data_IF_794955077023
#
_entry.id   IF_794955077023
#
_cell.length_a   1.000
_cell.length_b   1.000
_cell.length_c   1.000
_cell.angle_alpha   90.00
_cell.angle_beta   90.00
_cell.angle_gamma   90.00
#
_symmetry.space_group_name_H-M   'P 1'
#
loop_
_entity.id
_entity.type
_entity.pdbx_description
1 polymer ?
#
# COMPACT_ATOMS: atom_id res chain seq x y z
N UNK A 1 -10.69 -54.57 51.53
CA UNK A 1 -12.12 -54.52 50.68
C UNK A 1 -12.17 -54.66 49.25
N UNK A 2 -12.60 -55.03 48.77
CA UNK A 2 -12.66 -55.66 47.23
C UNK A 2 -12.58 -54.13 46.17
N UNK A 3 -12.07 -54.09 44.98
CA UNK A 3 -12.41 -54.59 43.58
C UNK A 3 -11.66 -54.49 42.58
N UNK A 4 -11.02 -55.94 42.12
CA UNK A 4 -11.38 -56.62 40.81
C UNK A 4 -10.97 -55.54 39.60
N UNK A 5 -9.72 -55.32 38.42
CA UNK A 5 -9.94 -56.48 37.53
C UNK A 5 -10.69 -56.56 36.49
N UNK A 6 -9.84 -56.20 35.13
CA UNK A 6 -9.70 -57.33 34.21
C UNK A 6 -9.53 -56.24 32.39
N UNK A 7 -8.93 -56.81 32.00
CA UNK A 7 -7.59 -57.05 30.89
C UNK A 7 -8.17 -57.82 30.03
N UNK A 8 -8.77 -57.87 28.88
CA UNK A 8 -9.34 -58.78 28.07
C UNK A 8 -9.06 -57.53 26.36
N UNK A 9 -8.83 -57.84 25.48
CA UNK A 9 -8.63 -59.51 24.71
C UNK A 9 -7.64 -58.86 23.18
N UNK A 10 -6.52 -59.81 23.20
CA UNK A 10 -5.55 -60.02 21.52
C UNK A 10 -7.05 -61.11 20.72
N UNK A 11 -7.29 -60.63 19.32
CA UNK A 11 -7.83 -61.64 18.46
C UNK A 11 -6.84 -61.19 17.18
N UNK A 12 -6.21 -61.86 16.53
CA UNK A 12 -5.41 -61.61 15.17
C UNK A 12 -6.47 -61.56 13.95
N UNK A 13 -5.89 -60.80 13.10
CA UNK A 13 -6.51 -60.70 11.69
C UNK A 13 -5.95 -61.28 10.42
N UNK A 14 -6.31 -62.03 9.75
CA UNK A 14 -5.58 -63.08 9.05
C UNK A 14 -5.47 -62.34 7.54
N UNK A 15 -4.56 -62.63 6.83
CA UNK A 15 -4.02 -62.50 5.13
C UNK A 15 -5.60 -62.92 4.71
N UNK A 16 -5.76 -61.89 3.34
CA UNK A 16 -6.34 -62.62 2.15
C UNK A 16 -6.07 -61.67 1.24
N UNK A 17 -5.52 -62.35 0.16
CA UNK A 17 -5.17 -61.13 -1.46
C UNK A 17 -5.70 -60.94 -2.25
N UNK A 18 -5.60 -59.85 -2.29
CA UNK A 18 -6.72 -59.02 -3.71
C UNK A 18 -5.60 -57.44 -3.93
N UNK A 19 -4.80 -58.16 -4.98
CA UNK A 19 -3.58 -57.25 -5.54
C UNK A 19 -4.29 -56.28 -6.99
N UNK A 20 -4.99 -55.06 -6.38
CA UNK A 20 -6.04 -54.81 -7.08
C UNK A 20 -4.23 -53.39 -7.85
N UNK A 21 -4.20 -53.50 -8.76
CA UNK A 21 -2.72 -52.27 -9.36
C UNK A 21 -3.57 -51.14 -9.51
N UNK A 22 -3.47 -50.10 -8.12
CA UNK A 22 -3.72 -49.05 -8.06
C UNK A 22 -2.37 -48.14 -9.17
N UNK A 23 -2.72 -47.90 -10.27
CA UNK A 23 -1.70 -46.87 -10.54
C UNK A 23 -1.93 -45.73 -10.16
N UNK A 24 -1.43 -45.63 -9.19
CA UNK A 24 -1.04 -44.10 -8.96
C UNK A 24 0.07 -43.27 -9.83
N UNK A 25 -1.03 -42.58 -10.60
CA UNK A 25 -0.46 -41.74 -11.39
C UNK A 25 -0.01 -40.76 -10.62
N UNK A 26 1.75 -40.56 -10.45
CA UNK A 26 2.19 -39.55 -9.64
C UNK A 26 1.86 -38.05 -10.59
N UNK A 27 0.91 -37.77 -9.87
CA UNK A 27 0.74 -35.75 -10.45
C UNK A 27 2.29 -35.32 -10.13
N UNK A 28 3.30 -35.37 -11.48
CA UNK A 28 4.00 -34.43 -11.41
C UNK A 28 3.64 -33.08 -10.72
N UNK A 29 4.09 -32.52 -9.55
CA UNK A 29 4.35 -31.13 -9.11
C UNK A 29 4.62 -30.35 -9.91
N UNK A 30 3.88 -29.76 -10.85
CA UNK A 30 4.48 -28.58 -11.90
C UNK A 30 5.27 -27.89 -11.12
N UNK A 31 6.51 -27.79 -11.34
CA UNK A 31 7.98 -26.84 -10.62
C UNK A 31 7.18 -25.65 -11.02
N UNK A 32 6.54 -24.61 -10.10
CA UNK A 32 6.28 -23.42 -10.08
C UNK A 32 7.30 -23.06 -9.92
N UNK A 33 8.05 -21.96 -11.06
CA UNK A 33 9.58 -21.72 -10.89
C UNK A 33 9.26 -20.55 -10.08
N UNK A 34 10.44 -21.24 -8.78
CA UNK A 34 10.35 -20.31 -7.58
C UNK A 34 10.80 -18.91 -8.10
N UNK A 35 10.19 -18.34 -7.55
CA UNK A 35 10.15 -16.43 -8.02
C UNK A 35 11.22 -16.79 -6.58
N UNK A 36 12.26 -16.01 -6.93
CA UNK A 36 13.28 -15.78 -5.73
C UNK A 36 13.07 -14.61 -5.70
N UNK A 37 12.11 -14.27 -4.65
CA UNK A 37 11.93 -13.02 -4.06
C UNK A 37 13.23 -12.60 -3.01
N UNK A 38 13.86 -13.21 -2.77
CA UNK A 38 15.40 -13.38 -1.85
C UNK A 38 16.25 -12.46 -2.02
N UNK A 39 16.47 -11.86 -3.58
CA UNK A 39 17.16 -11.28 -3.93
C UNK A 39 17.53 -9.66 -3.63
N UNK A 40 18.02 -9.38 -2.99
CA UNK A 40 18.29 -7.30 -2.43
C UNK A 40 18.37 -6.83 -3.99
N UNK A 41 17.52 -5.88 -4.21
CA UNK A 41 17.62 -4.57 -5.30
C UNK A 41 18.58 -3.60 -5.28
N UNK A 42 19.01 -3.40 -3.67
CA UNK A 42 19.79 -2.41 -3.22
C UNK A 42 18.12 -0.89 -3.38
N UNK A 43 19.46 0.21 -3.27
CA UNK A 43 18.44 1.43 -3.61
C UNK A 43 17.68 1.27 -4.64
N UNK A 44 16.13 1.50 -4.66
CA UNK A 44 15.33 2.10 -5.74
C UNK A 44 15.06 3.32 -5.54
N UNK A 45 14.67 4.40 -6.85
CA UNK A 45 14.06 5.50 -6.64
C UNK A 45 12.71 5.12 -7.65
N UNK A 46 11.32 4.86 -6.86
CA UNK A 46 9.83 4.50 -7.61
C UNK A 46 9.77 6.54 -7.83
N UNK A 47 9.42 6.92 -9.13
CA UNK A 47 8.56 7.84 -9.42
C UNK A 47 7.41 7.98 -10.53
N UNK A 48 6.35 8.85 -10.09
CA UNK A 48 5.67 8.69 -10.78
C UNK A 48 4.52 9.93 -10.83
N UNK A 49 3.18 9.98 -11.72
CA UNK A 49 2.23 11.30 -11.77
C UNK A 49 0.95 9.79 -12.15
N UNK A 50 -0.01 10.05 -11.05
CA UNK A 50 -1.49 9.17 -11.59
C UNK A 50 -2.02 11.06 -11.90
N UNK A 51 -3.02 10.45 -13.08
CA UNK A 51 -3.73 11.54 -13.96
C UNK A 51 -5.08 12.17 -12.53
N UNK A 52 -5.47 13.01 -12.96
CA UNK A 52 -6.66 13.53 -12.31
C UNK A 52 -7.57 12.69 -12.38
N UNK A 53 -8.25 12.49 -10.73
CA UNK A 53 -9.41 11.40 -10.81
C UNK A 53 -10.83 12.29 -11.05
N UNK A 54 -11.12 11.25 -11.75
CA UNK A 54 -12.62 12.00 -13.00
C UNK A 54 -13.87 12.23 -11.62
N UNK A 55 -14.37 12.56 -11.37
CA UNK A 55 -15.32 13.10 -10.31
C UNK A 55 -16.02 11.88 -9.84
N UNK A 56 -15.68 11.41 -8.73
CA UNK A 56 -16.58 10.06 -7.65
C UNK A 56 -15.62 9.20 -8.48
N UNK A 57 -14.51 8.85 -8.68
CA UNK A 57 -13.33 7.77 -9.43
C UNK A 57 -12.52 8.01 -8.03
N UNK A 58 -11.66 6.67 -8.10
CA UNK A 58 -10.09 6.65 -7.36
C UNK A 58 -9.31 5.93 -8.72
N UNK A 59 -7.84 7.01 -8.87
CA UNK A 59 -7.30 6.77 -9.74
C UNK A 59 -6.26 5.52 -9.08
N UNK A 60 -6.00 4.35 -9.12
CA UNK A 60 -4.84 4.00 -8.82
C UNK A 60 -3.75 2.55 -9.38
N UNK A 61 -2.82 2.62 -8.92
CA UNK A 61 -1.43 2.15 -9.97
C UNK A 61 -0.68 1.04 -8.66
N UNK A 62 -0.08 0.12 -9.02
CA UNK A 62 0.45 -0.63 -8.62
C UNK A 62 1.90 -0.98 -8.96
N UNK A 63 3.07 -0.66 -8.54
CA UNK A 63 4.00 -1.07 -9.29
C UNK A 63 5.12 -2.08 -8.41
N UNK A 64 5.42 -2.84 -8.81
CA UNK A 64 6.54 -4.37 -8.16
C UNK A 64 7.56 -3.90 -8.92
N UNK A 65 8.61 -4.34 -7.76
CA UNK A 65 9.73 -4.71 -8.00
C UNK A 65 10.13 -5.66 -8.42
N UNK A 66 10.60 -6.29 -10.31
CA UNK A 66 10.61 -7.02 -11.30
C UNK A 66 12.19 -7.98 -10.66
N UNK A 67 11.71 -9.33 -11.62
CA UNK A 67 13.04 -10.39 -11.38
C UNK A 67 14.56 -9.59 -11.71
N UNK A 68 14.40 -8.64 -12.22
CA UNK A 68 15.81 -7.84 -12.74
C UNK A 68 15.67 -6.54 -11.69
N UNK A 69 15.40 -6.26 -10.88
CA UNK A 69 15.38 -5.27 -9.92
C UNK A 69 14.91 -3.83 -10.51
N UNK A 70 14.00 -3.99 -11.19
CA UNK A 70 13.23 -2.98 -11.86
C UNK A 70 11.87 -2.89 -11.83
N UNK A 71 11.38 -1.25 -11.74
CA UNK A 71 9.74 -1.10 -11.58
C UNK A 71 9.46 -2.01 -12.97
N UNK A 72 8.55 -2.56 -12.33
CA UNK A 72 6.83 -3.30 -12.94
C UNK A 72 6.09 -2.38 -13.15
N UNK A 73 5.51 -1.14 -13.69
CA UNK A 73 4.63 -0.48 -13.89
C UNK A 73 3.39 -1.53 -14.36
N UNK A 74 2.04 -1.49 -13.28
CA UNK A 74 0.83 -2.33 -13.49
C UNK A 74 -0.26 -1.25 -13.98
N UNK A 75 -1.15 -1.45 -15.05
CA UNK A 75 -2.13 -1.09 -15.57
C UNK A 75 -2.76 0.04 -14.47
N UNK A 76 -3.05 1.25 -14.73
CA UNK A 76 -3.91 2.26 -13.88
C UNK A 76 -5.02 1.90 -13.87
N UNK A 77 -5.80 1.93 -12.27
CA UNK A 77 -7.05 1.63 -12.61
C UNK A 77 -7.96 2.87 -12.17
N UNK A 78 -9.13 2.77 -12.78
CA UNK A 78 -10.52 3.96 -12.28
C UNK A 78 -11.47 2.57 -11.42
N UNK A 79 -11.48 2.96 -10.39
CA UNK A 79 -12.70 2.18 -9.41
C UNK A 79 -13.35 3.76 -8.81
N UNK A 80 -14.78 3.41 -8.36
CA UNK A 80 -15.64 3.88 -7.93
C UNK A 80 -15.73 4.48 -6.59
N UNK A 81 -15.49 5.74 -6.29
CA UNK A 81 -14.68 6.00 -5.04
C UNK A 81 -15.65 5.69 -3.57
N UNK A 82 -15.31 5.05 -3.00
CA UNK A 82 -16.16 4.71 -2.02
C UNK A 82 -17.31 5.77 -1.70
N UNK A 83 -18.74 5.29 -1.24
CA UNK A 83 -19.45 6.40 -0.86
C UNK A 83 -19.83 7.26 -0.26
N UNK A 84 -19.01 7.59 0.84
CA UNK A 84 -18.59 8.89 1.23
C UNK A 84 -18.68 9.66 1.04
N UNK A 85 -18.55 10.18 -0.24
CA UNK A 85 -18.39 11.25 -1.13
C UNK A 85 -19.27 11.68 -1.75
N UNK A 86 -20.81 10.78 -1.23
CA UNK A 86 -21.77 11.62 -2.18
C UNK A 86 -22.27 12.26 -0.61
N UNK A 87 -21.13 13.64 -0.33
CA UNK A 87 -22.01 14.68 0.39
C UNK A 87 -22.37 15.59 -0.81
N UNK A 88 -24.19 15.57 -0.17
CA UNK A 88 -24.84 16.65 -0.31
C UNK A 88 -24.20 17.51 -1.28
N UNK A 89 -25.30 18.16 -2.57
CA UNK A 89 -25.62 19.08 -3.04
C UNK A 89 -25.95 19.79 -2.45
N UNK A 90 -25.32 20.63 -1.11
CA UNK A 90 -25.53 21.69 -0.29
C UNK A 90 -25.83 22.77 -1.04
N UNK A 91 -26.74 23.59 -1.22
CA UNK A 91 -26.97 24.59 -1.87
C UNK A 91 -26.08 25.78 -1.35
N UNK A 92 -24.92 25.54 -2.40
CA UNK A 92 -23.66 26.62 -2.17
C UNK A 92 -24.26 27.70 -2.60
N UNK A 93 -24.45 28.51 -1.11
CA UNK A 93 -24.05 30.12 -1.03
C UNK A 93 -22.73 30.60 -1.86
N UNK A 94 -22.54 30.91 -3.15
CA UNK A 94 -21.06 31.27 -3.63
C UNK A 94 -19.66 30.44 -3.12
N UNK A 95 -19.83 29.62 -3.63
CA UNK A 95 -18.69 28.16 -3.23
C UNK A 95 -19.00 27.00 -3.62
N UNK A 96 -18.12 26.29 -4.71
CA UNK A 96 -18.01 24.98 -4.62
C UNK A 96 -16.76 24.59 -3.58
N UNK A 97 -17.31 23.24 -3.09
CA UNK A 97 -16.05 22.69 -2.26
C UNK A 97 -16.11 21.27 -2.61
N UNK A 98 -14.48 21.14 -2.85
CA UNK A 98 -13.76 19.84 -3.51
C UNK A 98 -13.19 19.28 -2.11
N UNK A 99 -13.03 18.32 -2.58
CA UNK A 99 -11.96 17.11 -1.90
C UNK A 99 -11.09 16.26 -2.67
N UNK A 100 -9.62 15.92 -2.29
CA UNK A 100 -9.00 14.99 -2.99
C UNK A 100 -8.11 14.57 -1.80
N UNK A 101 -8.43 13.34 -2.04
CA UNK A 101 -6.82 12.07 -1.28
C UNK A 101 -6.33 11.34 -1.86
N UNK A 102 -4.83 11.41 -1.37
CA UNK A 102 -4.10 10.26 -1.78
C UNK A 102 -2.91 9.58 -0.99
N UNK A 103 -2.78 8.77 -1.61
CA UNK A 103 -2.14 7.26 -0.51
C UNK A 103 -0.80 7.09 -1.59
N UNK A 104 0.11 6.85 -0.85
CA UNK A 104 1.25 6.48 -1.57
C UNK A 104 1.87 4.72 -0.28
N UNK A 105 1.56 3.74 -0.29
CA UNK A 105 2.20 2.88 0.28
C UNK A 105 2.80 1.60 -0.04
N UNK A 106 3.74 1.31 0.68
CA UNK A 106 4.97 0.30 0.27
C UNK A 106 4.50 -0.73 1.10
N UNK A 107 4.43 -2.10 0.22
CA UNK A 107 4.12 -3.26 0.98
C UNK A 107 5.00 -4.37 0.63
N UNK A 108 5.40 -5.35 1.28
CA UNK A 108 6.66 -6.77 0.80
C UNK A 108 6.35 -7.29 0.24
N UNK A 109 6.63 -8.52 -0.09
CA UNK A 109 5.95 -9.51 -1.39
C UNK A 109 5.28 -10.60 -0.54
N UNK A 110 4.61 -10.42 0.46
CA UNK A 110 3.42 -10.85 1.42
C UNK A 110 2.37 -9.77 1.19
N UNK A 111 2.10 -9.04 0.74
CA UNK A 111 1.18 -7.80 1.12
C UNK A 111 1.02 -7.38 1.91
N UNK A 112 1.91 -7.24 3.00
CA UNK A 112 1.84 -6.42 4.34
C UNK A 112 2.39 -5.04 4.02
N UNK A 113 1.83 -3.78 4.61
CA UNK A 113 1.85 -2.65 4.71
C UNK A 113 3.25 -2.56 5.38
N UNK A 114 4.25 -1.99 5.18
CA UNK A 114 5.34 -1.98 5.29
C UNK A 114 5.13 -0.34 5.71
N UNK A 115 5.10 0.71 5.41
CA UNK A 115 5.33 2.07 5.33
C UNK A 115 3.86 3.00 4.42
N UNK A 116 3.49 4.40 4.69
CA UNK A 116 2.56 4.98 4.17
C UNK A 116 2.27 6.29 4.46
N UNK A 117 2.24 7.29 3.04
CA UNK A 117 1.60 8.93 3.73
C UNK A 117 0.79 8.95 2.71
N UNK A 118 -0.52 9.10 3.38
CA UNK A 118 -1.74 9.98 3.23
C UNK A 118 -1.91 11.51 2.99
N UNK A 119 -2.72 11.91 2.32
CA UNK A 119 -3.02 13.19 2.59
C UNK A 119 -4.79 13.22 2.07
N UNK A 120 -5.37 13.88 3.12
CA UNK A 120 -6.45 14.63 2.05
C UNK A 120 -6.52 16.41 2.28
N UNK A 121 -6.59 16.51 1.10
CA UNK A 121 -7.00 18.10 1.11
C UNK A 121 -8.07 18.49 0.37
N UNK A 122 -9.07 19.85 0.79
CA UNK A 122 -10.09 19.99 0.64
C UNK A 122 -9.86 21.31 0.34
N UNK A 123 -10.49 22.07 -0.83
CA UNK A 123 -10.27 23.49 -1.18
C UNK A 123 -12.06 23.86 -2.05
N UNK A 124 -11.83 25.15 -1.79
CA UNK A 124 -13.21 26.32 -2.34
C UNK A 124 -12.59 26.79 -3.19
N UNK A 125 -13.36 26.86 -4.12
CA UNK A 125 -13.80 27.85 -5.69
C UNK A 125 -14.53 28.65 -5.72
N UNK A 126 -14.24 29.87 -6.04
CA UNK A 126 -15.38 31.32 -6.59
C UNK A 126 -14.42 32.18 -7.48
N UNK A 127 -15.65 32.61 -8.51
CA UNK A 127 -14.82 33.64 -9.58
C UNK A 127 -13.60 33.01 -10.55
N UNK A 128 -13.26 31.67 -10.00
CA UNK A 128 -12.10 31.30 -10.83
C UNK A 128 -10.64 30.89 -10.11
N UNK A 129 -10.98 31.29 -8.83
CA UNK A 129 -10.01 31.35 -7.64
C UNK A 129 -10.37 30.68 -6.46
N UNK A 130 -8.97 30.00 -5.98
CA UNK A 130 -9.42 29.02 -4.86
C UNK A 130 -9.32 30.21 -3.99
N UNK A 131 -10.28 29.98 -2.99
CA UNK A 131 -10.67 31.15 -1.99
C UNK A 131 -10.23 30.22 -0.60
N UNK A 132 -10.33 28.78 -0.68
CA UNK A 132 -9.62 28.55 1.15
C UNK A 132 -8.49 26.88 0.44
N UNK A 133 -8.13 26.65 0.99
CA UNK A 133 -7.38 25.32 1.13
C UNK A 133 -6.72 24.81 1.83
N UNK A 134 -6.96 23.76 2.26
CA UNK A 134 -6.36 22.94 3.13
C UNK A 134 -6.11 21.35 3.23
N UNK A 135 -4.58 21.26 3.68
CA UNK A 135 -4.42 19.61 3.69
C UNK A 135 -4.27 18.98 4.92
N UNK A 136 -4.64 17.85 5.04
CA UNK A 136 -4.02 17.49 6.74
C UNK A 136 -3.44 16.15 5.42
N UNK A 137 -2.06 15.75 6.53
CA UNK A 137 -1.36 14.81 6.09
C UNK A 137 -1.14 13.43 7.44
N UNK A 138 -1.50 12.44 7.12
CA UNK A 138 -1.24 11.33 8.25
C UNK A 138 -0.05 10.39 7.58
N UNK A 139 0.09 9.34 8.43
CA UNK A 139 1.22 8.16 8.23
C UNK A 139 0.71 7.04 8.95
N UNK A 140 0.97 5.84 8.11
CA UNK A 140 0.73 5.09 8.25
C UNK A 140 1.88 3.83 8.89
N UNK A 141 2.49 3.00 9.57
CA UNK A 141 3.67 1.36 9.24
C UNK A 141 3.41 0.38 10.13
N UNK A 142 3.71 -0.35 9.94
CA UNK A 142 3.59 -1.47 10.11
C UNK A 142 4.53 -1.68 11.25
N UNK A 143 4.26 -2.62 12.34
CA UNK A 143 4.82 -2.52 13.83
C UNK A 143 4.34 -4.34 13.95
N UNK A 144 5.32 -4.70 14.26
CA UNK A 144 5.81 -6.31 14.76
C UNK A 144 5.90 -5.88 16.60
N UNK A 145 5.54 -7.21 17.17
CA UNK A 145 5.29 -6.70 18.41
C UNK A 145 6.86 -6.53 18.66
N UNK A 146 6.68 -6.39 20.77
CA UNK A 146 8.15 -5.83 21.06
C UNK A 146 8.91 -4.74 20.96
N UNK A 147 7.76 -3.84 20.35
CA UNK A 147 7.95 -1.99 19.65
C UNK A 147 9.39 -2.28 18.40
N UNK A 148 9.47 -3.66 17.65
CA UNK A 148 9.84 -3.73 16.57
C UNK A 148 9.26 -3.30 15.35
N UNK A 149 9.69 -3.35 14.04
CA UNK A 149 9.23 -3.41 12.87
C UNK A 149 9.45 -1.65 12.44
N UNK A 150 8.75 -1.07 11.77
CA UNK A 150 8.78 0.54 10.99
C UNK A 150 8.38 1.27 11.86
N UNK A 151 8.88 2.47 11.91
CA UNK A 151 9.04 4.16 12.43
C UNK A 151 9.15 5.15 11.88
N UNK A 152 8.26 5.66 11.95
CA UNK A 152 8.40 7.04 11.36
C UNK A 152 9.28 7.94 11.71
N UNK A 153 10.59 8.90 11.06
CA UNK A 153 11.37 9.39 11.22
C UNK A 153 11.12 10.66 11.18
N UNK A 154 10.97 11.05 10.31
CA UNK A 154 10.38 12.88 9.93
C UNK A 154 9.55 12.55 8.99
N UNK A 155 8.48 13.42 9.24
CA UNK A 155 7.39 14.11 8.59
C UNK A 155 7.68 15.89 8.48
N UNK A 156 6.95 15.88 7.24
CA UNK A 156 7.35 17.26 7.27
C UNK A 156 6.12 17.92 6.10
N UNK A 157 5.65 18.51 5.63
CA UNK A 157 4.64 19.14 4.95
C UNK A 157 5.20 20.68 4.31
N UNK A 158 4.64 20.96 3.36
CA UNK A 158 4.85 22.83 2.62
C UNK A 158 3.66 22.82 1.82
N UNK A 159 3.17 24.15 1.59
CA UNK A 159 2.39 24.64 0.74
C UNK A 159 2.79 26.14 0.68
N UNK A 160 2.41 25.78 -1.10
CA UNK A 160 3.09 27.67 -2.05
C UNK A 160 1.61 28.70 -1.66
N UNK A 161 0.44 28.04 -1.49
CA UNK A 161 -0.37 29.30 -1.24
C UNK A 161 -2.09 28.66 -1.01
N UNK A 162 -2.65 29.29 0.19
CA UNK A 162 -4.06 28.58 0.45
C UNK A 162 -5.26 29.64 0.05
N UNK A 163 -5.18 30.73 -0.03
CA UNK A 163 -5.93 31.43 -0.68
C UNK A 163 -5.75 32.55 -1.55
N UNK A 164 -6.82 32.96 -2.42
CA UNK A 164 -6.58 33.99 -3.88
C UNK A 164 -5.60 33.38 -4.40
N UNK A 165 -5.37 32.24 -4.93
CA UNK A 165 -4.72 31.45 -5.93
C UNK A 165 -5.31 30.83 -7.00
N UNK A 166 -4.94 30.88 -8.31
CA UNK A 166 -5.33 29.96 -9.50
C UNK A 166 -5.15 28.36 -9.07
N UNK A 167 -3.64 27.71 -8.46
CA UNK A 167 -3.49 27.22 -7.80
C UNK A 167 -2.95 26.80 -6.52
N UNK A 168 -2.69 25.72 -6.19
CA UNK A 168 -2.53 25.39 -4.20
C UNK A 168 -1.82 24.17 -4.96
N UNK A 169 -0.22 23.74 -3.84
CA UNK A 169 0.18 22.70 -4.14
C UNK A 169 0.45 22.54 -2.70
N UNK A 170 0.34 21.11 -2.35
CA UNK A 170 0.80 20.98 -0.77
C UNK A 170 2.26 20.11 -1.51
N UNK A 171 3.08 20.20 -1.22
CA UNK A 171 4.37 18.86 -0.69
C UNK A 171 4.09 18.16 1.14
N UNK A 172 4.04 16.92 0.75
CA UNK A 172 4.65 15.89 1.81
C UNK A 172 5.37 15.35 2.02
N UNK A 173 6.46 15.19 2.81
CA UNK A 173 7.28 13.94 2.94
C UNK A 173 7.15 13.62 4.44
N UNK A 174 7.72 12.15 4.32
CA UNK A 174 7.67 11.29 5.21
C UNK A 174 9.27 9.93 5.28
N UNK A 175 10.12 10.18 6.15
CA UNK A 175 10.93 9.21 6.12
C UNK A 175 10.83 8.41 7.22
N UNK A 176 10.69 6.74 6.98
CA UNK A 176 10.59 5.82 7.39
C UNK A 176 11.97 5.03 7.86
N UNK A 177 12.18 4.22 9.12
CA UNK A 177 13.52 3.11 9.46
C UNK A 177 12.75 2.09 10.06
N UNK A 178 13.16 0.85 9.58
CA UNK A 178 12.77 -0.42 10.03
C UNK A 178 14.12 -0.94 10.95
N UNK A 179 13.25 -1.22 12.32
CA UNK A 179 14.87 -2.11 13.64
C UNK A 179 13.82 -3.24 13.68
N UNK A 180 14.24 -4.24 13.93
CA UNK A 180 13.01 -5.63 13.99
C UNK A 180 13.98 -6.67 13.47
N UNK A 181 13.22 -8.10 13.86
CA UNK A 181 13.90 -9.54 13.15
C UNK A 181 14.65 -9.66 11.69
N UNK A 182 14.76 -8.80 10.82
CA UNK A 182 15.01 -8.83 9.21
C UNK A 182 16.57 -7.60 9.53
N UNK A 183 16.26 -6.65 10.88
CA UNK A 183 17.67 -5.77 10.66
C UNK A 183 17.48 -5.39 12.26
N UNK A 184 18.40 -6.21 12.73
CA UNK A 184 18.89 -5.44 14.10
C UNK A 184 19.13 -4.61 14.61
N UNK A 185 19.72 -4.28 13.82
CA UNK A 185 20.57 -2.52 13.72
C UNK A 185 19.76 -0.96 13.57
N UNK A 186 18.85 -1.22 12.64
CA UNK A 186 17.97 -0.27 12.39
C UNK A 186 18.69 0.67 10.94
N UNK A 187 19.63 0.47 10.56
CA UNK A 187 20.80 1.02 10.00
C UNK A 187 20.41 0.77 8.12
N UNK A 188 20.09 -0.54 7.86
CA UNK A 188 19.67 -0.85 6.39
C UNK A 188 18.39 -0.59 5.77
N UNK A 189 17.38 -0.95 6.35
CA UNK A 189 16.18 -0.68 5.70
C UNK A 189 15.14 0.99 5.67
N UNK A 190 15.42 1.61 4.85
CA UNK A 190 14.40 3.16 4.85
C UNK A 190 13.28 3.27 3.97
N UNK A 191 12.29 4.12 4.13
CA UNK A 191 11.67 4.07 2.77
C UNK A 191 11.31 5.66 3.22
N UNK A 192 11.35 6.59 1.73
CA UNK A 192 11.14 8.09 1.90
C UNK A 192 10.00 8.24 1.21
N UNK A 193 9.13 8.84 1.61
CA UNK A 193 7.71 8.68 0.77
C UNK A 193 7.76 10.67 0.70
N UNK A 194 7.50 10.83 -0.94
CA UNK A 194 7.39 12.38 -1.36
C UNK A 194 6.03 12.28 -2.14
N UNK A 195 5.07 13.29 -1.44
CA UNK A 195 3.64 13.39 -2.33
C UNK A 195 3.31 14.97 -2.37
N UNK A 196 3.34 15.12 -4.10
CA UNK A 196 3.01 16.09 -4.42
C UNK A 196 1.32 16.66 -5.06
N UNK A 197 0.28 17.52 -4.43
CA UNK A 197 -0.81 17.83 -4.44
C UNK A 197 -1.39 19.16 -4.98
N UNK A 198 -1.52 18.83 -6.60
CA UNK A 198 -1.88 20.19 -6.91
C UNK A 198 -3.19 20.13 -6.95
N UNK A 199 -3.98 21.26 -6.43
CA UNK A 199 -5.74 21.91 -6.39
C UNK A 199 -5.97 23.06 -7.47
N UNK A 200 -6.70 22.64 -7.82
CA UNK A 200 -6.84 23.93 -8.89
C UNK A 200 -8.28 24.28 -8.98
N UNK A 201 -8.93 26.16 -9.43
CA UNK A 201 -9.56 26.54 -9.01
C UNK A 201 -10.65 25.85 -10.26
N UNK A 202 -10.71 25.42 -10.92
CA UNK A 202 -11.68 24.79 -11.89
C UNK A 202 -11.99 23.31 -11.16
N UNK A 203 -11.35 23.15 -10.02
CA UNK A 203 -12.05 21.68 -9.66
C UNK A 203 -11.15 20.71 -9.63
N UNK A 204 -10.18 20.56 -10.15
CA UNK A 204 -9.57 19.67 -10.87
C UNK A 204 -8.25 18.93 -9.70
N UNK A 205 -8.09 18.51 -9.89
CA UNK A 205 -6.39 18.14 -8.80
C UNK A 205 -5.29 17.10 -9.80
N UNK A 206 -4.07 17.15 -9.15
CA UNK A 206 -3.43 15.90 -9.84
C UNK A 206 -2.69 15.87 -8.43
N UNK A 207 -2.19 14.70 -8.41
CA UNK A 207 -1.17 13.38 -7.47
C UNK A 207 -0.24 12.94 -7.96
N UNK A 208 1.11 13.77 -7.65
CA UNK A 208 2.37 13.17 -7.96
C UNK A 208 3.03 11.84 -6.54
N UNK A 209 3.56 11.21 -6.63
CA UNK A 209 4.46 10.44 -5.91
C UNK A 209 5.57 10.26 -6.27
N UNK A 210 6.60 9.72 -5.01
CA UNK A 210 8.02 9.48 -5.26
C UNK A 210 8.27 8.39 -3.85
N UNK A 211 9.07 7.67 -4.35
CA UNK A 211 9.65 6.68 -3.24
C UNK A 211 10.91 6.12 -3.22
N UNK A 212 12.02 6.11 -2.09
CA UNK A 212 12.86 6.11 -2.54
C UNK A 212 13.17 5.26 -1.12
N UNK A 213 13.58 4.17 -2.08
CA UNK A 213 14.01 2.65 -0.52
C UNK A 213 15.55 2.42 -0.48
N UNK A 214 15.62 2.02 0.51
CA UNK A 214 17.40 2.01 0.79
C UNK A 214 17.00 0.38 1.28
N UNK A 215 17.48 -0.57 0.63
CA UNK A 215 17.22 -1.96 0.82
C UNK A 215 15.77 -2.33 -0.13
N UNK A 216 15.77 -3.16 -1.11
CA UNK A 216 14.74 -3.29 -1.74
C UNK A 216 14.20 -5.22 -2.18
N UNK A 217 13.54 -5.37 -2.51
CA UNK A 217 13.61 -6.74 -2.86
C UNK A 217 12.38 -7.11 -3.84
N UNK A 218 12.66 -8.42 -4.93
CA UNK A 218 11.87 -8.53 -5.81
C UNK A 218 10.40 -8.80 -5.28
N UNK A 219 9.28 -8.31 -5.59
CA UNK A 219 8.01 -9.07 -5.47
C UNK A 219 7.48 -7.71 -4.13
N UNK A 220 8.63 -6.78 -4.17
CA UNK A 220 7.96 -5.67 -3.19
C UNK A 220 7.25 -4.63 -4.18
N UNK A 221 6.10 -3.91 -3.28
CA UNK A 221 5.04 -3.45 -4.13
C UNK A 221 4.68 -2.34 -3.48
N UNK A 222 4.65 -0.99 -4.67
CA UNK A 222 4.39 0.59 -4.52
C UNK A 222 3.04 0.16 -4.96
N UNK A 223 1.59 0.77 -3.93
CA UNK A 223 0.49 1.08 -4.33
C UNK A 223 0.41 2.63 -4.04
N UNK A 224 0.02 3.63 -5.36
CA UNK A 224 -0.17 4.96 -5.52
C UNK A 224 -1.69 5.15 -5.61
N UNK A 225 -2.09 6.27 -5.03
CA UNK A 225 -3.63 6.34 -5.30
C UNK A 225 -3.76 7.97 -5.39
N UNK A 226 -5.22 8.32 -5.99
CA UNK A 226 -5.89 9.64 -6.17
C UNK A 226 -7.23 9.89 -6.08
N UNK A 227 -8.22 10.12 -5.15
CA UNK A 227 -9.23 9.72 -5.51
C UNK A 227 -10.32 11.11 -4.98
#
# INVERSE_FOLDING_TARGET
>A
MRKKLSVLTTVAAALAAGLMPLTATSAAAADTPSRDTSKDCGSLQLTGELPAPPAGTTVSQVVTIGPDCKPQLGTVQYTPAPAAARQQKLAAADGQRHQVKSASEMFDCCKIRMTGLYSTSEWNTAGGRITDAKTTVTHGWNREPWDAGWSLKTPSQSEDCLKDCATSTTKAHADFGYKGIFDVTGAWYANSHDTSVELRADGTSACTFDVQLRHSFIGWNWVRSCS
#
